data_IF_733894848014
#
_entry.id   IF_733894848014
#
_cell.length_a   1.000
_cell.length_b   1.000
_cell.length_c   1.000
_cell.angle_alpha   90.00
_cell.angle_beta   90.00
_cell.angle_gamma   90.00
#
_symmetry.space_group_name_H-M   'P 1'
#
loop_
_entity.id
_entity.type
_entity.pdbx_description
1 polymer ?
#
# COMPACT_ATOMS: atom_id res chain seq x y z
N UNK A 1 1.97 -10.59 -15.71
CA UNK A 1 2.36 -10.88 -14.25
C UNK A 1 2.08 -12.02 -13.35
N UNK A 2 2.54 -12.83 -13.17
CA UNK A 2 2.01 -14.26 -12.00
C UNK A 2 3.31 -14.07 -11.03
N UNK A 3 3.14 -12.67 -10.38
CA UNK A 3 4.35 -12.65 -9.29
C UNK A 3 3.45 -12.42 -7.93
N UNK A 4 4.08 -13.24 -6.97
CA UNK A 4 3.32 -12.87 -5.66
C UNK A 4 4.03 -12.01 -4.80
N UNK A 5 3.76 -10.94 -3.81
CA UNK A 5 4.55 -10.41 -3.02
C UNK A 5 4.03 -10.02 -1.63
N UNK A 6 4.83 -10.71 -0.63
CA UNK A 6 4.58 -10.65 0.94
C UNK A 6 5.65 -9.78 1.92
N UNK A 7 4.98 -9.57 2.95
CA UNK A 7 6.43 -9.02 4.01
C UNK A 7 6.65 -10.23 5.01
N UNK A 8 7.52 -10.17 5.60
CA UNK A 8 7.85 -11.19 6.69
C UNK A 8 8.35 -10.20 7.61
N UNK A 9 7.43 -9.91 8.96
CA UNK A 9 7.74 -9.69 9.98
C UNK A 9 8.78 -10.59 10.79
N UNK A 10 8.99 -11.53 10.33
CA UNK A 10 10.01 -12.06 11.28
C UNK A 10 11.27 -11.45 10.96
N UNK A 11 11.69 -11.77 9.78
CA UNK A 11 12.47 -11.64 9.08
C UNK A 11 12.68 -9.87 8.73
N UNK A 12 12.44 -9.15 8.76
CA UNK A 12 12.15 -7.38 8.34
C UNK A 12 12.14 -7.67 6.94
N UNK A 13 11.53 -8.39 5.69
CA UNK A 13 11.70 -8.03 4.66
C UNK A 13 10.76 -8.21 3.87
N UNK A 14 10.54 -7.54 2.57
CA UNK A 14 10.03 -8.04 2.05
C UNK A 14 10.68 -8.45 0.59
N UNK A 15 9.56 -9.39 0.17
CA UNK A 15 9.70 -10.55 -0.86
C UNK A 15 8.81 -10.67 -1.80
N UNK A 16 9.55 -11.07 -2.84
CA UNK A 16 8.59 -11.75 -4.29
C UNK A 16 8.84 -12.61 -4.88
N UNK A 17 8.20 -13.58 -5.44
CA UNK A 17 8.50 -14.87 -6.02
C UNK A 17 7.36 -14.64 -6.99
N UNK A 18 7.94 -15.51 -8.21
CA UNK A 18 7.00 -16.35 -9.31
C UNK A 18 5.69 -17.47 -8.82
N UNK A 19 4.81 -17.23 -8.92
CA UNK A 19 3.04 -18.33 -8.33
C UNK A 19 3.62 -19.85 -8.49
N UNK A 20 4.42 -20.09 -9.94
CA UNK A 20 4.77 -21.47 -9.88
C UNK A 20 6.32 -21.94 -9.12
N UNK A 21 7.26 -21.07 -8.42
CA UNK A 21 7.75 -20.92 -7.31
C UNK A 21 9.34 -21.47 -7.59
N UNK A 22 9.31 -20.84 -9.09
CA UNK A 22 10.25 -20.92 -10.00
C UNK A 22 11.71 -20.16 -9.95
N UNK A 23 11.48 -19.02 -9.12
CA UNK A 23 12.17 -18.35 -8.49
C UNK A 23 11.45 -17.68 -7.00
N UNK A 24 12.50 -16.68 -6.56
CA UNK A 24 12.37 -16.22 -5.26
C UNK A 24 13.59 -15.27 -5.13
N UNK A 25 13.12 -13.54 -4.40
CA UNK A 25 13.94 -12.97 -4.18
C UNK A 25 13.20 -12.13 -3.32
N UNK A 26 14.32 -11.77 -2.43
CA UNK A 26 14.13 -10.37 -0.62
C UNK A 26 14.62 -9.29 -1.36
N UNK A 27 13.33 -8.14 -1.94
CA UNK A 27 13.54 -6.99 -2.79
C UNK A 27 13.81 -5.90 -1.76
N UNK A 28 13.54 -5.86 -0.44
CA UNK A 28 13.95 -5.05 0.68
C UNK A 28 14.24 -5.82 1.91
N UNK A 29 15.63 -5.70 2.32
CA UNK A 29 15.97 -6.13 3.34
C UNK A 29 16.60 -5.39 4.27
N UNK A 30 16.82 -4.09 4.24
CA UNK A 30 16.98 -3.04 5.12
C UNK A 30 16.18 -2.16 5.41
N UNK A 31 16.51 -1.34 6.60
CA UNK A 31 15.88 -0.09 6.56
C UNK A 31 14.21 -0.29 7.07
N UNK A 32 13.68 -1.25 7.02
CA UNK A 32 12.26 -1.73 7.47
C UNK A 32 12.09 -2.72 8.91
N UNK A 33 10.92 -2.00 10.11
CA UNK A 33 11.06 -3.05 11.01
C UNK A 33 10.13 -4.02 11.08
N UNK A 34 8.27 -2.71 10.79
CA UNK A 34 7.55 -3.47 11.08
C UNK A 34 6.25 -3.26 10.37
N UNK A 35 6.11 -4.01 9.23
CA UNK A 35 5.54 -3.79 7.95
C UNK A 35 4.93 -5.33 7.87
N UNK A 36 3.23 -4.45 8.34
CA UNK A 36 2.22 -5.45 7.99
C UNK A 36 0.82 -5.34 7.27
N UNK A 37 1.08 -4.15 6.24
CA UNK A 37 0.88 -3.96 5.17
C UNK A 37 1.04 -4.18 3.62
N UNK A 38 0.84 -4.41 2.61
CA UNK A 38 1.35 -4.23 0.98
C UNK A 38 -0.25 -4.64 0.52
N UNK A 39 0.62 -3.30 -0.29
CA UNK A 39 -0.25 -2.68 -1.77
C UNK A 39 0.64 -3.04 -2.95
N UNK A 40 0.23 -2.86 -4.23
CA UNK A 40 0.62 -3.48 -5.76
C UNK A 40 -0.57 -2.24 -6.41
N UNK A 41 0.62 -1.29 -6.84
CA UNK A 41 0.04 -0.59 -8.00
C UNK A 41 0.92 -1.24 -9.52
N UNK A 42 -0.22 -2.55 -10.12
CA UNK A 42 0.04 -2.97 -11.33
C UNK A 42 0.77 -2.07 -12.65
N UNK A 43 -0.37 -0.89 -12.31
CA UNK A 43 -0.34 -0.13 -13.67
C UNK A 43 1.06 0.83 -13.89
N UNK A 44 1.39 0.98 -12.85
CA UNK A 44 2.47 2.01 -12.69
C UNK A 44 4.14 0.87 -12.14
N UNK A 45 4.06 -0.24 -11.77
CA UNK A 45 5.01 -0.96 -11.15
C UNK A 45 5.44 -0.43 -10.20
N UNK A 46 4.94 -0.24 -8.93
CA UNK A 46 4.94 0.26 -8.10
C UNK A 46 4.64 -0.66 -6.69
N UNK A 47 5.36 -0.78 -5.63
CA UNK A 47 4.96 -1.21 -4.30
C UNK A 47 4.84 -0.23 -3.27
N UNK A 48 4.11 -0.47 -2.41
CA UNK A 48 3.33 0.29 -1.37
C UNK A 48 3.77 -0.24 -0.07
N UNK A 49 4.12 -0.03 0.68
CA UNK A 49 3.73 -0.55 2.41
C UNK A 49 4.01 0.42 3.36
N UNK A 50 3.15 -0.44 4.31
CA UNK A 50 3.32 0.64 5.89
C UNK A 50 4.14 -0.30 6.95
N UNK A 51 4.77 0.62 7.61
CA UNK A 51 5.49 0.31 8.49
C UNK A 51 5.37 0.73 10.08
N UNK A 52 4.77 0.40 10.75
CA UNK A 52 4.45 1.13 12.00
C UNK A 52 5.40 0.72 13.12
N UNK A 53 6.57 0.37 12.83
CA UNK A 53 7.75 0.67 13.85
C UNK A 53 8.32 1.67 13.66
N UNK A 54 8.31 2.11 12.32
CA UNK A 54 8.94 3.68 11.98
C UNK A 54 7.44 4.71 11.93
N UNK A 55 6.32 4.19 11.58
CA UNK A 55 4.94 5.15 11.29
C UNK A 55 5.41 5.90 10.10
N UNK A 56 5.56 5.21 9.07
CA UNK A 56 6.30 5.24 7.86
C UNK A 56 5.10 4.56 6.67
N UNK A 57 4.51 5.32 5.45
CA UNK A 57 4.14 4.62 4.43
C UNK A 57 5.41 5.12 3.20
N UNK A 58 6.03 4.05 2.38
CA UNK A 58 6.95 3.85 1.46
C UNK A 58 6.38 3.47 0.15
N UNK A 59 7.34 3.85 -0.65
CA UNK A 59 7.09 3.05 -1.72
C UNK A 59 8.24 2.60 -2.46
N UNK A 60 8.37 1.83 -3.52
CA UNK A 60 9.38 1.58 -4.42
C UNK A 60 8.83 0.62 -5.82
N UNK A 61 10.21 0.93 -6.24
CA UNK A 61 9.50 -0.32 -7.68
C UNK A 61 9.43 -1.88 -7.25
N UNK A 62 8.89 -1.94 -8.60
CA UNK A 62 7.98 -3.80 -8.06
C UNK A 62 9.79 -4.98 -7.82
N UNK A 63 10.80 -4.41 -8.05
CA UNK A 63 12.35 -4.57 -8.50
C UNK A 63 12.83 -4.27 -7.13
N UNK A 64 11.78 -3.33 -5.88
CA UNK A 64 12.64 -3.12 -4.81
C UNK A 64 13.91 -1.32 -5.08
N UNK A 65 13.42 -1.45 -6.19
CA UNK A 65 14.62 -0.43 -6.39
C UNK A 65 13.85 1.27 -6.45
N UNK A 66 14.88 2.43 -6.28
CA UNK A 66 14.27 3.67 -6.31
C UNK A 66 12.85 4.03 -4.92
N UNK A 67 13.50 3.30 -3.60
CA UNK A 67 12.42 3.45 -2.41
C UNK A 67 12.69 4.82 -1.84
N UNK A 68 11.40 5.23 -1.90
CA UNK A 68 11.43 6.88 -1.17
C UNK A 68 10.11 6.81 -0.13
N UNK A 69 9.95 7.66 0.96
CA UNK A 69 9.05 8.16 1.82
C UNK A 69 8.11 8.65 1.52
N UNK A 70 6.68 8.19 1.49
CA UNK A 70 5.74 8.91 0.85
C UNK A 70 5.18 9.54 1.43
N UNK A 71 4.66 9.20 3.14
CA UNK A 71 4.04 9.92 3.87
C UNK A 71 4.95 9.51 5.31
N UNK A 72 5.47 10.37 6.30
CA UNK A 72 6.29 10.50 7.52
C UNK A 72 5.83 11.15 8.63
N UNK A 73 4.38 11.72 8.19
CA UNK A 73 3.90 12.57 9.65
C UNK A 73 2.36 12.48 9.74
N UNK A 74 2.10 12.46 10.59
CA UNK A 74 0.66 12.64 10.75
C UNK A 74 0.30 10.71 11.05
N UNK A 75 1.12 10.03 10.58
CA UNK A 75 0.57 8.61 11.03
C UNK A 75 0.64 7.64 12.19
N UNK A 76 -0.12 7.17 12.86
CA UNK A 76 -0.01 6.49 14.56
C UNK A 76 -0.15 4.68 14.12
N UNK A 77 0.78 4.39 13.92
CA UNK A 77 0.72 2.84 13.87
C UNK A 77 -0.37 2.56 12.42
N UNK A 78 0.46 2.70 11.36
CA UNK A 78 -0.01 2.33 10.32
C UNK A 78 -0.38 0.73 9.91
N UNK A 79 -1.49 0.27 9.63
CA UNK A 79 -1.87 -1.30 8.97
C UNK A 79 -1.75 -1.67 8.02
N UNK A 80 -3.24 -1.80 7.42
CA UNK A 80 -3.66 -2.47 6.39
C UNK A 80 -3.32 -0.77 5.32
N UNK A 81 -2.98 -1.07 3.61
CA UNK A 81 -3.23 -0.29 2.74
C UNK A 81 -3.53 -0.92 1.46
N UNK A 82 -4.19 -0.19 0.87
CA UNK A 82 -4.99 -0.68 -0.10
C UNK A 82 -4.62 1.26 -1.44
N UNK A 83 -4.41 0.50 -2.89
CA UNK A 83 -3.77 1.77 -3.95
C UNK A 83 -5.02 1.61 -4.70
N UNK A 84 -5.74 2.39 -4.97
CA UNK A 84 -6.63 2.15 -6.67
C UNK A 84 -5.52 3.02 -7.55
N UNK A 85 -5.29 2.17 -8.15
CA UNK A 85 -4.27 2.06 -9.78
C UNK A 85 -5.59 2.60 -10.82
N UNK A 86 -4.96 4.17 -11.54
CA UNK A 86 -5.50 4.27 -12.77
C UNK A 86 -5.98 3.36 -13.94
N UNK A 87 -7.43 2.84 -14.24
CA UNK A 87 -7.51 2.08 -14.87
C UNK A 87 -8.36 2.77 -15.76
N UNK A 88 -7.90 3.82 -17.07
CA UNK A 88 -8.71 4.30 -18.25
C UNK A 88 -8.23 5.78 -18.07
N UNK A 89 -9.08 6.68 -18.89
CA UNK A 89 -8.91 7.70 -19.35
C UNK A 89 -9.67 8.85 -17.95
N UNK A 90 -10.68 8.24 -17.55
CA UNK A 90 -11.63 9.01 -16.21
C UNK A 90 -11.13 9.11 -15.14
N UNK A 91 -10.16 8.33 -14.42
CA UNK A 91 -10.29 8.17 -13.15
C UNK A 91 -8.87 9.28 -13.07
N UNK A 92 -9.35 10.70 -12.65
CA UNK A 92 -8.23 11.92 -12.64
C UNK A 92 -7.67 11.99 -11.19
N UNK A 93 -7.54 11.18 -10.51
CA UNK A 93 -6.76 11.30 -9.34
C UNK A 93 -6.55 9.59 -8.88
N UNK A 94 -5.43 9.02 -8.67
CA UNK A 94 -5.50 8.07 -8.02
C UNK A 94 -4.70 8.49 -6.69
N UNK A 95 -5.55 7.15 -5.47
CA UNK A 95 -5.61 7.47 -4.07
C UNK A 95 -5.22 6.32 -3.62
N UNK A 96 -4.16 6.46 -2.46
CA UNK A 96 -3.42 5.84 -1.19
C UNK A 96 -4.34 5.68 0.02
N UNK A 97 -4.91 4.53 0.49
CA UNK A 97 -5.77 4.56 1.39
C UNK A 97 -5.30 3.93 2.37
N UNK A 98 -5.17 3.85 3.96
CA UNK A 98 -4.60 2.72 4.79
C UNK A 98 -5.13 3.13 6.12
N UNK A 99 -4.72 1.61 7.41
CA UNK A 99 -6.23 1.93 8.18
C UNK A 99 -4.89 2.50 9.73
N UNK A 100 -5.11 2.90 10.45
CA UNK A 100 -4.47 2.94 11.62
C UNK A 100 -5.61 2.95 13.13
N UNK A 101 -4.42 2.37 13.59
CA UNK A 101 -5.16 1.48 15.01
C UNK A 101 -4.54 2.16 15.94
N UNK A 102 -3.43 2.87 16.23
CA UNK A 102 -2.78 3.64 17.16
C UNK A 102 -3.69 4.75 18.02
N UNK A 103 -3.51 5.52 19.12
CA UNK A 103 -4.33 5.96 19.80
C UNK A 103 -5.54 7.06 19.28
N UNK A 104 -5.87 7.38 18.31
CA UNK A 104 -7.02 7.71 17.28
C UNK A 104 -7.38 6.47 16.03
N UNK A 105 -8.06 5.22 16.30
CA UNK A 105 -7.97 4.43 15.11
C UNK A 105 -8.67 5.22 13.75
N UNK A 106 -8.32 5.07 12.74
CA UNK A 106 -8.83 5.85 11.92
C UNK A 106 -8.46 5.28 10.68
N UNK A 107 -9.50 6.04 9.18
CA UNK A 107 -8.92 5.34 7.89
C UNK A 107 -8.59 7.05 6.99
N UNK A 108 -7.43 6.54 6.76
CA UNK A 108 -6.79 7.86 5.99
C UNK A 108 -6.71 7.78 4.44
N UNK A 109 -6.92 8.62 3.32
CA UNK A 109 -6.58 8.97 2.18
C UNK A 109 -5.57 9.95 1.97
N UNK A 110 -4.61 9.63 0.90
CA UNK A 110 -4.09 10.48 0.36
C UNK A 110 -3.64 10.12 -1.21
N UNK A 111 -2.91 11.08 -2.00
CA UNK A 111 -2.32 10.85 -3.26
C UNK A 111 -1.25 9.93 -3.57
N UNK A 112 -1.05 9.27 -4.13
CA UNK A 112 -0.19 8.79 -4.51
C UNK A 112 1.66 9.01 -4.15
N UNK A 113 1.39 10.49 -4.23
CA UNK A 113 3.04 11.50 -3.87
C UNK A 113 2.95 11.59 -2.02
N UNK A 114 1.77 11.38 -1.53
CA UNK A 114 1.56 11.31 -0.27
C UNK A 114 0.79 12.94 -0.02
N UNK A 115 0.63 13.22 -0.94
CA UNK A 115 -0.33 14.52 -0.92
C UNK A 115 -1.52 15.12 -0.49
N UNK A 116 -2.76 16.07 -0.09
CA UNK A 116 -4.13 15.61 0.30
C UNK A 116 -4.28 14.61 1.31
N UNK A 117 -3.55 14.63 2.42
CA UNK A 117 -4.11 13.52 3.48
C UNK A 117 -4.81 14.29 3.95
N UNK A 118 -6.05 13.05 4.07
CA UNK A 118 -7.33 13.43 4.62
C UNK A 118 -7.77 12.02 5.29
N UNK A 119 -8.22 12.41 6.80
CA UNK A 119 -8.59 11.37 7.49
C UNK A 119 -10.55 11.14 6.99
N UNK A 120 -10.45 10.08 6.74
CA UNK A 120 -12.12 9.66 5.91
C UNK A 120 -12.72 9.78 7.29
N UNK A 121 -12.55 8.26 8.01
CA UNK A 121 -13.02 7.67 8.96
C UNK A 121 -12.14 8.03 9.88
N UNK A 122 -13.18 8.38 11.55
CA UNK A 122 -12.31 8.69 12.76
C UNK A 122 -13.49 8.26 14.07
N UNK A 123 -14.83 7.90 13.74
CA UNK A 123 -15.44 7.45 14.96
C UNK A 123 -16.21 5.87 14.50
N UNK A 124 -16.19 5.17 15.41
CA UNK A 124 -16.79 4.07 15.70
C UNK A 124 -15.84 2.37 15.48
N UNK A 125 -14.07 3.29 15.04
CA UNK A 125 -12.98 2.56 14.62
C UNK A 125 -12.44 2.16 15.61
N UNK A 126 -12.38 0.61 16.17
CA UNK A 126 -11.31 -0.12 17.68
C UNK A 126 -9.80 -0.53 16.49
N UNK A 127 -10.26 -1.41 15.93
CA UNK A 127 -8.98 -2.64 15.29
C UNK A 127 -9.12 -2.84 13.67
N UNK A 128 -9.04 -1.75 12.63
CA UNK A 128 -8.98 -1.62 11.23
C UNK A 128 -7.77 -2.89 10.87
N UNK A 129 -8.30 -4.17 10.63
CA UNK A 129 -7.23 -4.52 9.90
C UNK A 129 -6.99 -4.93 8.70
N UNK A 130 -8.15 -4.71 8.02
CA UNK A 130 -8.07 -4.67 6.27
C UNK A 130 -8.80 -3.80 5.73
N UNK A 131 -8.30 -3.20 4.52
CA UNK A 131 -9.25 -2.47 3.86
C UNK A 131 -9.12 -3.32 2.75
N UNK A 132 -10.01 -3.22 1.63
CA UNK A 132 -9.75 -3.51 0.35
C UNK A 132 -10.51 -2.31 -0.56
N UNK A 133 -10.48 -2.29 -1.77
CA UNK A 133 -11.28 -1.27 -2.85
C UNK A 133 -11.94 -2.57 -3.97
N UNK A 134 -13.18 -1.82 -4.05
CA UNK A 134 -13.92 -2.41 -4.74
C UNK A 134 -14.17 -1.47 -6.09
N UNK A 135 -13.36 -2.54 -7.45
CA UNK A 135 -13.55 -1.91 -8.08
C UNK A 135 -14.19 -2.10 -9.67
N UNK A 136 -15.22 -1.29 -9.63
CA UNK A 136 -15.91 -1.37 -10.90
C UNK A 136 -15.20 -0.70 -12.32
N UNK A 137 -15.31 -2.08 -12.69
CA UNK A 137 -15.30 -2.10 -14.22
C UNK A 137 -16.50 -1.98 -15.28
N UNK A 138 -16.63 -0.11 -15.27
CA UNK A 138 -17.17 0.25 -16.54
C UNK A 138 -16.91 0.07 -17.76
N UNK A 139 -17.56 -1.16 -18.28
CA UNK A 139 -17.37 -1.14 -19.84
C UNK A 139 -17.98 -0.51 -20.22
N UNK A 140 -17.59 0.57 -21.30
CA UNK A 140 -18.52 1.37 -22.05
C UNK A 140 -18.78 0.72 -23.22
N UNK A 141 -19.62 0.27 -23.70
CA UNK A 141 -20.57 -0.55 -24.74
C UNK A 141 -20.95 0.83 -25.97
N UNK A 142 -20.11 0.91 -26.91
CA UNK A 142 -20.58 2.33 -27.63
C UNK A 142 -22.00 1.31 -28.14
N UNK A 143 -23.25 1.92 -27.94
CA UNK A 143 -24.35 2.07 -29.42
C UNK A 143 -24.29 2.64 -30.58
#
# INVERSE_FOLDING_TARGET
NDTVYWTDMGLNTISRAKRDQTWREDIITTGISRVEGIAVDWIAGNLYWTDHGFNLIEIARLSGTYRCVVISEGLDQPRAIAVHPQKGYVCLFVYLFWTEWGQSPCIGRARLDGSDQVTLVNTGIGWPNGISIDYEVQYWTSS
#
